data_IF_919095991273
#
_entry.id   IF_919095991273
#
_cell.length_a   1.000
_cell.length_b   1.000
_cell.length_c   1.000
_cell.angle_alpha   90.00
_cell.angle_beta   90.00
_cell.angle_gamma   90.00
#
_symmetry.space_group_name_H-M   'P 1'
#
loop_
_entity.id
_entity.type
_entity.pdbx_description
1 polymer ?
#
# COMPACT_ATOMS: atom_id res chain seq x y z
N UNK A 1 13.43 -52.09 2.73
CA UNK A 1 12.50 -50.70 3.52
C UNK A 1 11.19 -51.65 2.73
N UNK A 2 10.09 -51.56 3.26
CA UNK A 2 8.41 -52.52 3.23
C UNK A 2 7.33 -51.07 2.99
N UNK A 3 6.91 -51.57 2.22
CA UNK A 3 5.94 -50.60 1.76
C UNK A 3 5.04 -49.14 2.81
N UNK A 4 4.88 -50.44 4.01
CA UNK A 4 4.34 -49.86 5.48
C UNK A 4 5.01 -49.08 5.97
N UNK A 5 6.57 -49.08 5.99
CA UNK A 5 7.66 -48.52 6.88
C UNK A 5 7.52 -46.85 6.18
N UNK A 6 7.98 -47.16 4.92
CA UNK A 6 7.10 -45.60 3.89
C UNK A 6 6.44 -44.73 3.85
N UNK A 7 5.15 -45.55 3.89
CA UNK A 7 3.68 -44.52 4.51
C UNK A 7 3.78 -44.28 5.69
N UNK A 8 4.29 -45.09 7.07
CA UNK A 8 4.16 -44.78 8.13
C UNK A 8 5.36 -43.08 8.48
N UNK A 9 6.65 -43.29 7.19
CA UNK A 9 7.62 -42.19 7.60
C UNK A 9 6.56 -40.73 6.64
N UNK A 10 6.09 -41.22 5.78
CA UNK A 10 5.20 -40.34 4.53
C UNK A 10 4.14 -39.43 5.83
N UNK A 11 3.07 -40.33 6.52
CA UNK A 11 2.43 -40.20 7.25
C UNK A 11 2.70 -39.28 9.10
N UNK A 12 4.12 -39.39 9.35
CA UNK A 12 4.52 -38.85 10.24
C UNK A 12 4.71 -37.42 9.63
N UNK A 13 5.79 -37.08 8.22
CA UNK A 13 6.45 -36.07 7.73
C UNK A 13 4.91 -35.34 7.65
N UNK A 14 4.00 -35.76 7.04
CA UNK A 14 2.88 -34.60 6.44
C UNK A 14 1.94 -34.33 7.73
N UNK A 15 2.44 -34.64 8.77
CA UNK A 15 1.63 -34.49 10.41
C UNK A 15 2.31 -33.35 11.12
N UNK A 16 3.86 -33.80 10.76
CA UNK A 16 4.81 -32.78 11.42
C UNK A 16 4.38 -31.55 10.72
N UNK A 17 4.06 -31.21 9.41
CA UNK A 17 4.24 -30.43 8.56
C UNK A 17 3.08 -29.53 8.58
N UNK A 18 2.05 -30.14 8.94
CA UNK A 18 0.48 -29.90 9.33
C UNK A 18 0.31 -29.21 10.68
N UNK A 19 0.99 -29.66 11.55
CA UNK A 19 0.88 -29.32 12.59
C UNK A 19 1.56 -27.50 12.64
N UNK A 20 3.13 -27.54 11.95
CA UNK A 20 3.99 -26.43 11.69
C UNK A 20 3.07 -24.79 11.01
N UNK A 21 2.18 -25.46 9.69
CA UNK A 21 1.35 -24.73 9.28
C UNK A 21 0.29 -23.90 9.92
N UNK A 22 -0.02 -24.88 10.72
CA UNK A 22 -1.04 -24.52 11.95
C UNK A 22 -0.90 -23.36 12.57
N UNK A 23 0.69 -23.89 13.54
CA UNK A 23 1.22 -23.12 13.95
C UNK A 23 1.41 -21.42 13.49
N UNK A 24 1.59 -21.46 12.13
CA UNK A 24 2.00 -20.26 11.60
C UNK A 24 1.01 -19.66 10.87
N UNK A 25 -0.08 -20.13 10.66
CA UNK A 25 -1.43 -19.37 10.27
C UNK A 25 -2.24 -19.24 11.75
N UNK A 26 -2.01 -19.69 12.57
CA UNK A 26 -1.99 -19.07 14.04
C UNK A 26 -1.55 -18.03 13.97
N UNK A 27 0.34 -17.51 14.11
CA UNK A 27 0.58 -16.57 14.64
C UNK A 27 0.27 -15.25 13.54
N UNK A 28 0.19 -15.91 12.50
CA UNK A 28 -0.40 -14.97 11.89
C UNK A 28 -1.66 -14.18 11.72
N UNK A 29 -2.71 -14.86 12.50
CA UNK A 29 -3.81 -14.47 12.94
C UNK A 29 -3.72 -13.26 13.72
N UNK A 30 -3.03 -14.12 15.30
CA UNK A 30 -2.23 -13.11 15.85
C UNK A 30 -1.77 -11.64 15.62
N UNK A 31 -1.11 -12.07 14.97
CA UNK A 31 -0.35 -10.53 14.22
C UNK A 31 -1.79 -9.28 13.25
N UNK A 32 -1.93 -10.34 12.92
CA UNK A 32 -3.55 -9.38 12.15
C UNK A 32 -4.13 -8.82 12.75
N UNK A 33 -4.99 -10.00 14.05
CA UNK A 33 -5.56 -9.31 15.24
C UNK A 33 -5.39 -7.96 15.94
N UNK A 34 -3.37 -8.13 16.16
CA UNK A 34 -2.89 -7.22 16.92
C UNK A 34 -3.01 -5.82 15.86
N UNK A 35 -2.55 -6.11 14.54
CA UNK A 35 -2.69 -5.02 13.99
C UNK A 35 -4.10 -4.08 13.45
N UNK A 36 -5.07 -5.11 13.21
CA UNK A 36 -6.68 -4.52 13.51
C UNK A 36 -6.90 -3.80 14.40
N UNK A 37 -6.72 -4.12 16.14
CA UNK A 37 -6.94 -3.83 17.39
C UNK A 37 -5.86 -1.85 17.03
N UNK A 38 -4.62 -2.19 16.26
CA UNK A 38 -3.83 -1.30 16.76
C UNK A 38 -4.70 0.27 15.60
N UNK A 39 -5.90 -0.04 14.78
CA UNK A 39 -6.49 0.49 13.94
C UNK A 39 -5.48 0.41 12.15
N UNK A 40 -4.74 -0.29 12.17
CA UNK A 40 -4.50 -0.53 10.89
C UNK A 40 -3.82 1.02 10.34
N UNK A 41 -2.64 1.04 10.80
CA UNK A 41 -2.08 2.42 11.15
C UNK A 41 -1.49 2.54 9.64
N UNK A 42 -1.66 3.46 8.89
CA UNK A 42 -0.98 3.66 7.68
C UNK A 42 0.54 3.60 7.70
N UNK A 43 1.32 2.58 7.66
CA UNK A 43 2.92 2.66 7.75
C UNK A 43 3.45 3.06 6.75
N UNK A 44 3.50 4.67 6.21
CA UNK A 44 4.60 5.36 5.30
C UNK A 44 6.04 5.62 6.17
N UNK A 45 6.88 5.64 5.24
CA UNK A 45 8.32 5.93 5.65
C UNK A 45 8.22 7.03 6.30
N UNK A 46 7.42 7.67 5.54
CA UNK A 46 7.54 9.47 5.40
C UNK A 46 5.67 9.70 5.68
N UNK A 47 5.97 11.18 6.43
CA UNK A 47 4.74 11.60 6.20
C UNK A 47 3.58 12.28 4.96
N UNK A 48 2.80 13.16 5.15
CA UNK A 48 2.06 12.89 4.00
C UNK A 48 1.22 13.97 4.04
N UNK A 49 0.58 14.47 3.37
CA UNK A 49 -0.74 15.28 3.12
C UNK A 49 -1.73 15.46 2.02
N UNK A 50 -2.91 14.78 2.86
CA UNK A 50 -4.31 14.80 1.63
C UNK A 50 -4.33 16.01 0.78
N UNK A 51 -4.17 15.66 -0.08
CA UNK A 51 -4.60 17.36 -0.90
C UNK A 51 -5.82 17.13 -1.80
N UNK A 52 -6.36 15.90 -1.88
CA UNK A 52 -7.78 15.56 -2.49
C UNK A 52 -8.62 14.39 -2.31
N UNK A 53 -10.02 14.23 -1.63
CA UNK A 53 -10.26 13.11 -1.52
C UNK A 53 -11.06 13.45 -3.15
N UNK A 54 -11.29 11.94 -4.00
CA UNK A 54 -11.90 11.70 -4.62
C UNK A 54 -13.41 10.90 -4.68
N UNK A 55 -13.48 10.99 -3.46
CA UNK A 55 -15.35 11.01 -2.91
C UNK A 55 -15.88 12.70 -3.20
N UNK A 56 -15.17 13.87 -2.88
CA UNK A 56 -15.63 14.86 -3.61
C UNK A 56 -15.87 15.72 -5.00
N UNK A 57 -15.23 14.77 -5.77
CA UNK A 57 -15.14 14.65 -7.30
C UNK A 57 -16.77 14.94 -7.71
N UNK A 58 -17.28 15.62 -8.79
CA UNK A 58 -18.27 15.40 -9.51
C UNK A 58 -18.45 13.73 -9.95
N UNK A 59 -17.46 13.21 -10.18
CA UNK A 59 -17.25 12.12 -10.39
C UNK A 59 -17.10 11.15 -9.13
N UNK A 60 -17.56 10.41 -7.98
CA UNK A 60 -16.68 10.30 -7.14
C UNK A 60 -15.89 8.53 -7.98
N UNK A 61 -14.55 9.01 -7.26
CA UNK A 61 -13.57 7.72 -7.12
C UNK A 61 -13.31 7.40 -5.40
N UNK A 62 -13.26 6.14 -6.00
CA UNK A 62 -12.61 5.57 -4.28
C UNK A 62 -10.74 5.44 -4.20
N UNK A 63 -10.38 6.85 -4.91
CA UNK A 63 -8.81 7.00 -4.65
C UNK A 63 -8.42 8.61 -3.82
N UNK A 64 -7.66 8.29 -2.96
CA UNK A 64 -7.12 9.80 -2.43
C UNK A 64 -6.05 10.53 -3.11
N UNK A 65 -5.61 11.12 -2.97
CA UNK A 65 -4.55 12.26 -3.48
C UNK A 65 -3.43 12.78 -2.23
N UNK A 66 -3.14 12.22 -2.19
CA UNK A 66 -1.79 12.55 -1.12
C UNK A 66 -0.37 12.61 -2.04
N UNK A 67 0.32 14.17 -1.21
CA UNK A 67 1.48 14.60 -1.35
C UNK A 67 2.31 14.03 -0.10
N UNK A 68 3.30 12.97 -0.63
CA UNK A 68 4.29 12.77 0.05
C UNK A 68 5.60 14.07 0.70
N UNK A 69 5.54 14.06 2.04
CA UNK A 69 6.11 15.38 2.25
C UNK A 69 7.69 14.35 2.42
N UNK A 70 8.77 14.90 2.27
CA UNK A 70 10.42 14.39 1.99
C UNK A 70 10.63 13.73 3.71
N UNK A 71 11.53 13.10 4.00
CA UNK A 71 11.95 12.61 5.08
C UNK A 71 13.46 13.64 5.71
N UNK A 72 13.70 13.86 6.75
CA UNK A 72 14.82 14.60 7.07
C UNK A 72 16.10 14.67 6.46
N UNK A 73 16.36 15.64 5.90
CA UNK A 73 17.66 15.39 4.96
C UNK A 73 17.46 15.24 3.56
N UNK A 74 16.28 15.31 2.95
CA UNK A 74 16.27 15.25 1.49
C UNK A 74 15.74 16.44 0.98
N UNK A 75 16.90 16.72 0.19
CA UNK A 75 16.06 18.21 -0.55
C UNK A 75 15.08 17.32 -1.83
N UNK A 76 13.86 17.95 -1.80
CA UNK A 76 13.27 18.29 -3.41
C UNK A 76 12.65 19.31 -3.70
N UNK A 77 13.04 19.47 -5.35
CA UNK A 77 13.01 20.62 -6.06
C UNK A 77 11.55 20.63 -6.55
N UNK A 78 10.67 20.96 -6.22
CA UNK A 78 8.98 21.09 -6.79
C UNK A 78 9.10 22.03 -7.96
N UNK A 79 9.92 22.21 -8.82
CA UNK A 79 10.13 22.81 -9.97
C UNK A 79 10.25 21.61 -10.91
N UNK A 80 11.24 20.35 -10.33
CA UNK A 80 11.22 19.08 -11.55
C UNK A 80 9.74 18.39 -11.29
N UNK A 81 10.25 17.56 -12.57
CA UNK A 81 8.37 16.71 -13.11
C UNK A 81 8.40 15.77 -11.86
N UNK A 82 6.69 16.15 -11.25
CA UNK A 82 6.34 14.84 -10.29
C UNK A 82 6.21 13.32 -10.91
N UNK A 83 6.31 12.60 -9.68
CA UNK A 83 6.29 10.98 -9.79
C UNK A 83 4.84 11.24 -9.12
N UNK A 84 4.05 10.28 -10.25
CA UNK A 84 2.23 10.49 -9.61
C UNK A 84 2.51 8.79 -9.16
N UNK A 85 2.55 7.89 -8.61
CA UNK A 85 2.49 6.73 -8.13
C UNK A 85 0.62 6.12 -7.56
N UNK A 86 0.35 5.27 -8.65
CA UNK A 86 -1.11 4.60 -8.09
C UNK A 86 -0.80 3.04 -8.08
N UNK A 87 -1.47 3.71 -6.62
CA UNK A 87 -1.73 1.75 -6.52
C UNK A 87 -2.81 1.22 -6.49
N UNK A 88 -3.28 0.66 -7.60
CA UNK A 88 -4.38 0.13 -8.12
C UNK A 88 -4.90 -0.58 -7.53
N UNK A 89 -4.41 -1.52 -6.04
CA UNK A 89 -5.21 -2.10 -5.58
C UNK A 89 -5.02 -1.97 -4.09
N UNK A 90 -6.36 -1.83 -3.55
CA UNK A 90 -5.83 -1.72 -1.64
C UNK A 90 -5.48 -2.75 -1.31
N UNK A 91 -4.40 -2.40 -0.44
CA UNK A 91 -3.62 -3.36 0.90
C UNK A 91 -2.10 -2.53 0.77
N UNK A 92 -1.08 -3.03 1.68
CA UNK A 92 -0.03 -2.43 1.66
C UNK A 92 1.06 -3.54 0.59
N UNK A 93 1.26 -2.89 -0.62
CA UNK A 93 2.38 -3.55 -1.56
C UNK A 93 3.70 -3.05 -0.86
N UNK A 94 4.62 -3.80 -0.71
CA UNK A 94 5.67 -3.58 0.13
C UNK A 94 6.86 -2.60 -0.97
N UNK A 95 6.71 -2.99 -2.09
CA UNK A 95 7.85 -2.45 -3.21
C UNK A 95 6.99 -1.23 -4.10
N UNK A 96 5.52 -0.85 -3.91
CA UNK A 96 4.94 0.30 -4.40
C UNK A 96 4.91 1.60 -3.11
N UNK A 97 4.52 0.96 -2.01
CA UNK A 97 3.96 1.33 -1.31
C UNK A 97 5.05 2.07 -0.47
N UNK A 98 4.87 3.42 -0.22
CA UNK A 98 6.32 4.04 0.74
C UNK A 98 6.59 3.26 2.23
N UNK A 99 6.49 1.95 2.56
CA UNK A 99 6.84 1.19 3.91
C UNK A 99 8.38 1.07 4.02
N UNK A 100 9.01 1.44 2.99
CA UNK A 100 10.55 1.32 3.14
C UNK A 100 11.17 2.41 1.79
N UNK A 101 11.97 2.82 2.10
CA UNK A 101 13.28 4.05 1.92
C UNK A 101 13.42 3.52 0.41
N UNK A 102 13.56 2.12 0.31
CA UNK A 102 13.94 1.25 -1.39
C UNK A 102 12.47 1.64 -1.95
N UNK A 103 11.00 2.12 -1.83
CA UNK A 103 9.97 1.95 -2.73
C UNK A 103 10.13 2.87 -3.76
N UNK A 104 9.54 2.93 -4.41
CA UNK A 104 9.17 4.20 -5.30
C UNK A 104 9.25 5.16 -5.12
N UNK A 105 8.44 5.68 -4.07
CA UNK A 105 8.19 6.63 -3.34
C UNK A 105 9.97 7.05 -2.74
N UNK A 106 10.60 6.56 -2.39
CA UNK A 106 11.63 6.53 -1.63
C UNK A 106 13.06 6.84 -2.97
N UNK A 107 13.22 6.02 -3.87
CA UNK A 107 13.95 6.22 -5.27
C UNK A 107 13.39 7.25 -5.61
N UNK A 108 11.71 7.86 -5.96
CA UNK A 108 11.81 9.51 -6.13
C UNK A 108 12.19 10.45 -5.64
N UNK A 109 12.45 10.21 -4.37
CA UNK A 109 12.88 11.14 -3.42
C UNK A 109 14.37 11.36 -3.40
N UNK A 110 14.95 10.40 -3.74
CA UNK A 110 16.48 10.11 -3.69
C UNK A 110 16.84 11.34 -4.79
N UNK A 111 16.05 11.18 -5.87
CA UNK A 111 16.61 11.56 -7.04
C UNK A 111 15.59 13.14 -6.98
N UNK A 112 14.99 13.57 -6.24
CA UNK A 112 15.05 15.09 -5.83
C UNK A 112 13.77 15.34 -6.28
N UNK A 113 12.82 14.22 -6.86
CA UNK A 113 11.77 14.70 -7.22
C UNK A 113 10.20 15.30 -6.48
N UNK A 114 9.54 15.79 -6.94
CA UNK A 114 8.21 15.38 -5.91
C UNK A 114 7.74 14.14 -6.29
N UNK A 115 6.85 13.94 -4.97
CA UNK A 115 6.07 12.97 -5.13
C UNK A 115 4.67 12.43 -4.80
N UNK A 116 3.59 12.19 -5.68
CA UNK A 116 1.97 12.53 -5.32
C UNK A 116 1.81 10.55 -5.85
N UNK A 117 1.03 10.13 -4.24
CA UNK A 117 0.68 9.12 -4.16
C UNK A 117 -0.40 8.94 -4.17
N UNK A 118 -1.45 7.82 -4.51
CA UNK A 118 -2.33 8.22 -4.97
C UNK A 118 -3.15 6.26 -4.66
N UNK A 119 -3.36 6.41 -3.17
CA UNK A 119 -4.05 4.73 -2.81
C UNK A 119 -5.40 4.90 -3.21
N UNK A 120 -6.08 3.23 -3.18
CA UNK A 120 -7.69 3.48 -2.51
C UNK A 120 -7.93 4.08 -1.26
N UNK A 121 -8.90 4.84 -1.21
CA UNK A 121 -9.41 5.49 0.28
C UNK A 121 -9.10 4.51 1.58
N UNK A 122 -10.05 3.01 1.00
CA UNK A 122 -9.78 2.04 1.91
C UNK A 122 -8.28 1.67 2.70
N UNK A 123 -7.42 1.91 1.67
CA UNK A 123 -6.13 1.81 2.27
C UNK A 123 -5.93 2.85 3.18
N UNK A 124 -6.37 3.89 3.58
CA UNK A 124 -6.32 5.09 4.91
C UNK A 124 -7.17 5.11 6.14
N UNK A 125 -8.26 4.39 5.81
CA UNK A 125 -9.39 3.73 6.94
C UNK A 125 -9.09 3.31 7.58
N UNK A 126 -7.89 2.11 7.06
CA UNK A 126 -7.37 0.65 8.20
C UNK A 126 -8.51 -0.34 7.95
N UNK A 127 -9.68 0.01 7.02
CA UNK A 127 -10.84 -1.06 6.71
C UNK A 127 -10.28 -2.28 6.25
N UNK A 128 -11.02 -3.48 6.32
CA UNK A 128 -10.76 -4.69 5.93
C UNK A 128 -11.25 -5.05 4.39
N UNK A 129 -10.35 -5.71 3.60
CA UNK A 129 -10.21 -5.68 1.77
C UNK A 129 -11.85 -6.40 1.45
N UNK A 130 -12.80 -6.09 2.41
CA UNK A 130 -13.73 -7.03 1.99
C UNK A 130 -14.78 -6.15 0.85
N UNK A 131 -14.24 -4.98 0.04
CA UNK A 131 -14.83 -4.49 -0.49
C UNK A 131 -14.14 -4.09 -2.11
N UNK A 132 -13.98 -4.89 -2.93
CA UNK A 132 -14.07 -4.75 -4.58
C UNK A 132 -14.61 -4.10 -5.16
N UNK A 133 -14.82 -2.35 -4.69
CA UNK A 133 -15.32 -1.71 -5.29
C UNK A 133 -14.58 -1.09 -6.88
N UNK A 134 -15.56 -2.21 -8.09
CA UNK A 134 -14.88 -2.12 -9.04
C UNK A 134 -13.94 -0.47 -9.59
N UNK A 135 -13.01 -0.86 -10.13
CA UNK A 135 -12.30 0.20 -10.72
C UNK A 135 -12.45 0.67 -12.32
N UNK A 136 -13.92 1.21 -11.97
CA UNK A 136 -14.46 1.67 -13.41
C UNK A 136 -14.02 3.46 -13.77
N UNK A 137 -13.14 3.78 -13.04
CA UNK A 137 -12.89 5.07 -13.24
C UNK A 137 -11.84 5.69 -13.46
N UNK A 138 -10.54 4.85 -13.48
CA UNK A 138 -9.18 5.43 -13.00
C UNK A 138 -8.92 6.64 -14.79
N UNK A 139 -9.29 6.40 -15.57
CA UNK A 139 -9.19 7.22 -16.58
C UNK A 139 -9.46 8.48 -16.63
N UNK A 140 -10.54 8.63 -15.63
CA UNK A 140 -10.90 10.05 -15.58
C UNK A 140 -10.52 10.85 -14.04
N UNK A 141 -10.20 9.76 -13.30
CA UNK A 141 -9.21 10.59 -11.77
C UNK A 141 -7.96 10.96 -12.45
N UNK A 142 -6.85 9.82 -12.84
CA UNK A 142 -6.06 10.41 -13.69
C UNK A 142 -6.43 11.76 -14.91
N UNK A 143 -7.42 12.21 -15.34
CA UNK A 143 -7.34 12.96 -16.04
C UNK A 143 -7.52 14.26 -15.12
N UNK A 144 -8.07 14.13 -14.43
CA UNK A 144 -9.10 15.73 -13.22
C UNK A 144 -7.44 15.66 -12.27
N UNK A 145 -6.39 14.10 -12.06
CA UNK A 145 -4.80 14.80 -11.49
C UNK A 145 -4.16 15.04 -12.54
N UNK A 146 -4.28 14.96 -14.03
CA UNK A 146 -3.23 15.71 -14.73
C UNK A 146 -3.87 17.51 -14.86
N UNK A 147 -4.85 17.42 -14.66
CA UNK A 147 -5.78 18.63 -14.92
C UNK A 147 -6.01 19.48 -13.73
N UNK A 148 -5.68 19.76 -12.89
CA UNK A 148 -5.27 20.10 -11.02
C UNK A 148 -3.82 20.76 -11.51
N UNK A 149 -3.60 21.76 -11.55
CA UNK A 149 -2.38 22.10 -11.61
C UNK A 149 -2.33 22.77 -9.62
N UNK A 150 -1.91 21.02 -9.42
CA UNK A 150 -1.92 21.51 -7.74
C UNK A 150 -1.21 22.92 -7.41
N UNK A 151 -2.09 23.54 -6.82
CA UNK A 151 -1.27 24.66 -5.97
C UNK A 151 -0.23 24.53 -5.09
N UNK A 152 -0.04 23.79 -4.70
CA UNK A 152 1.18 23.09 -4.14
C UNK A 152 2.61 23.19 -4.49
N UNK A 153 2.41 22.99 -5.97
CA UNK A 153 3.87 23.16 -6.56
C UNK A 153 3.96 24.67 -7.80
N UNK A 154 3.36 25.44 -7.08
CA UNK A 154 3.49 27.04 -7.54
C UNK A 154 4.38 27.86 -7.34
N UNK A 155 5.38 27.10 -6.12
CA UNK A 155 5.91 28.29 -5.41
C UNK A 155 7.38 27.96 -6.63
#
# INVERSE_FOLDING_TARGET
MGMGHAWAEYLRDASERAILCMDLLRQRGDIFLEHEAAGCPPVFFCDYETVMDGNDLPLKSNYVLLRMIPPQGVNVDDTKRPFIIICPRAGHSPGVGGHKEDSQVGVAFREGHPVIWCPSAESQRGGSISLMSRMRKRPLFVRSCACIRLPAFQS
#
